data_IF_287962866438
#
_entry.id   IF_287962866438
#
_cell.length_a   1.000
_cell.length_b   1.000
_cell.length_c   1.000
_cell.angle_alpha   90.00
_cell.angle_beta   90.00
_cell.angle_gamma   90.00
#
_symmetry.space_group_name_H-M   'P 1'
#
loop_
_entity.id
_entity.type
_entity.pdbx_description
1 polymer ?
#
# COMPACT_ATOMS: atom_id res chain seq x y z
N UNK A 1 -21.98 2.46 23.36
CA UNK A 1 -23.39 3.48 23.30
C UNK A 1 -22.63 4.95 23.04
N UNK A 2 -23.56 5.68 21.74
CA UNK A 2 -23.20 6.95 21.47
C UNK A 2 -24.51 7.79 22.39
N UNK A 3 -24.39 8.72 22.16
CA UNK A 3 -25.47 9.85 22.88
C UNK A 3 -26.63 9.76 22.79
N UNK A 4 -27.01 9.04 22.12
CA UNK A 4 -28.86 8.35 21.52
C UNK A 4 -28.95 7.07 21.77
N UNK A 5 -29.98 7.37 21.98
CA UNK A 5 -30.60 5.26 22.46
C UNK A 5 -30.27 4.56 21.31
N UNK A 6 -30.19 5.09 20.07
CA UNK A 6 -30.78 4.30 18.94
C UNK A 6 -29.39 4.24 18.01
N UNK A 7 -28.02 4.69 18.42
CA UNK A 7 -26.45 4.99 17.74
C UNK A 7 -26.40 3.82 17.44
N UNK A 8 -25.44 3.83 16.39
CA UNK A 8 -24.50 2.64 15.73
C UNK A 8 -23.39 3.12 15.72
N UNK A 9 -22.28 2.03 15.79
CA UNK A 9 -21.03 2.23 14.92
C UNK A 9 -20.23 1.91 13.45
N UNK A 10 -20.20 3.58 12.86
CA UNK A 10 -20.39 3.75 11.68
C UNK A 10 -19.34 4.03 11.54
N UNK A 11 -18.79 4.43 9.91
CA UNK A 11 -17.85 5.39 9.11
C UNK A 11 -18.19 6.45 9.86
N UNK A 12 -18.99 7.40 10.10
CA UNK A 12 -19.26 8.56 10.84
C UNK A 12 -18.99 8.58 12.20
N UNK A 13 -18.45 7.34 13.10
CA UNK A 13 -18.52 7.16 14.06
C UNK A 13 -16.91 8.03 14.55
N UNK A 14 -15.78 7.35 13.67
CA UNK A 14 -14.52 8.40 13.74
C UNK A 14 -14.69 9.74 14.26
N UNK A 15 -15.08 10.74 13.45
CA UNK A 15 -16.07 11.96 13.74
C UNK A 15 -16.47 12.81 14.60
N UNK A 16 -17.21 11.29 15.06
CA UNK A 16 -18.26 11.86 16.32
C UNK A 16 -17.02 11.65 17.23
N UNK A 17 -16.18 10.88 17.74
CA UNK A 17 -15.70 10.37 18.37
C UNK A 17 -14.29 11.24 18.78
N UNK A 18 -13.99 11.81 17.56
CA UNK A 18 -12.80 13.03 17.49
C UNK A 18 -13.53 14.32 18.04
N UNK A 19 -14.38 14.63 17.86
CA UNK A 19 -15.33 15.51 18.49
C UNK A 19 -15.42 15.67 19.84
N UNK A 20 -16.05 14.33 20.57
CA UNK A 20 -15.88 14.28 21.83
C UNK A 20 -14.64 14.45 22.40
N UNK A 21 -13.37 13.37 21.92
CA UNK A 21 -12.17 13.66 22.73
C UNK A 21 -11.65 15.15 22.78
N UNK A 22 -11.54 15.77 21.82
CA UNK A 22 -11.17 17.26 21.50
C UNK A 22 -12.31 18.42 21.92
N UNK A 23 -13.17 17.90 22.27
CA UNK A 23 -14.65 19.01 22.69
C UNK A 23 -15.04 19.94 21.81
N UNK A 24 -15.11 19.60 20.55
CA UNK A 24 -15.25 20.54 19.59
C UNK A 24 -16.85 20.99 19.61
N UNK A 25 -16.88 22.05 18.87
CA UNK A 25 -18.09 22.47 19.47
C UNK A 25 -19.38 21.90 18.09
N UNK A 26 -18.99 21.85 17.41
CA UNK A 26 -19.92 21.40 16.33
C UNK A 26 -20.27 19.88 15.89
N UNK A 27 -20.87 18.99 15.37
CA UNK A 27 -20.74 18.27 14.38
C UNK A 27 -20.81 18.58 13.14
N UNK A 28 -20.34 17.59 12.43
CA UNK A 28 -20.26 18.11 10.62
C UNK A 28 -21.17 17.52 9.97
N UNK A 29 -22.20 16.73 10.48
CA UNK A 29 -23.01 16.49 9.85
C UNK A 29 -24.35 15.90 10.79
N UNK A 30 -25.15 15.54 10.64
CA UNK A 30 -26.33 14.75 11.28
C UNK A 30 -25.74 13.66 11.69
N UNK A 31 -25.22 12.82 10.25
CA UNK A 31 -25.09 11.35 10.80
C UNK A 31 -23.48 11.33 12.05
N UNK A 32 -22.31 11.99 11.87
CA UNK A 32 -21.69 11.71 13.38
C UNK A 32 -22.57 12.57 14.33
N UNK A 33 -23.50 13.71 14.55
CA UNK A 33 -24.05 13.85 15.35
C UNK A 33 -25.00 12.44 15.85
N UNK A 34 -25.64 12.08 15.37
CA UNK A 34 -26.45 10.30 15.67
C UNK A 34 -25.66 9.09 15.96
N UNK A 35 -23.82 9.06 15.42
CA UNK A 35 -23.18 7.65 15.69
C UNK A 35 -22.59 7.67 17.00
N UNK A 36 -22.75 6.17 17.11
CA UNK A 36 -21.68 5.83 18.47
C UNK A 36 -20.18 6.65 18.51
N UNK A 37 -19.74 6.29 19.42
CA UNK A 37 -18.30 6.86 19.95
C UNK A 37 -17.49 5.82 20.16
N UNK A 38 -16.39 6.03 19.83
CA UNK A 38 -15.10 4.87 20.79
C UNK A 38 -14.71 4.70 21.51
N UNK A 39 -14.73 6.13 22.42
CA UNK A 39 -14.37 6.68 23.81
C UNK A 39 -14.48 5.50 24.75
N UNK A 40 -14.89 4.32 24.74
CA UNK A 40 -15.35 3.34 25.72
C UNK A 40 -14.49 1.97 25.37
N UNK A 41 -13.77 2.24 24.15
CA UNK A 41 -12.61 1.71 23.98
C UNK A 41 -11.06 2.10 24.17
N UNK A 42 -11.24 3.26 23.73
CA UNK A 42 -9.88 4.27 24.10
C UNK A 42 -9.41 4.67 25.55
N UNK A 43 -10.68 4.78 26.43
CA UNK A 43 -10.68 5.30 28.01
C UNK A 43 -10.70 3.99 29.07
N UNK A 44 -10.02 2.98 28.33
CA UNK A 44 -9.79 1.61 29.45
C UNK A 44 -8.89 1.89 29.86
N UNK A 45 -9.04 1.72 31.66
CA UNK A 45 -7.96 1.50 32.42
C UNK A 45 -7.32 -0.02 32.63
N UNK A 46 -7.87 -1.16 31.77
CA UNK A 46 -7.48 -2.23 31.79
C UNK A 46 -7.67 -2.41 30.16
N UNK A 47 -6.65 -3.78 29.46
CA UNK A 47 -6.67 -4.20 28.10
C UNK A 47 -8.04 -5.08 28.10
N UNK A 48 -8.36 -5.13 27.20
CA UNK A 48 -9.44 -5.89 27.26
C UNK A 48 -9.07 -7.56 26.61
N UNK A 49 -9.16 -8.37 27.53
CA UNK A 49 -8.57 -9.97 27.66
C UNK A 49 -9.65 -10.90 27.03
N UNK A 50 -11.27 -10.11 26.45
CA UNK A 50 -11.77 -10.90 25.47
C UNK A 50 -11.44 -11.36 23.96
N UNK A 51 -10.64 -10.30 23.38
CA UNK A 51 -10.24 -10.07 21.95
C UNK A 51 -9.19 -11.38 21.94
N UNK A 52 -9.98 -11.85 20.52
CA UNK A 52 -9.14 -13.65 20.30
C UNK A 52 -7.47 -13.24 19.58
N UNK A 53 -6.58 -13.62 19.87
CA UNK A 53 -5.11 -13.64 19.68
C UNK A 53 -5.27 -15.22 18.81
N UNK A 54 -6.36 -15.60 17.90
CA UNK A 54 -5.78 -16.42 16.86
C UNK A 54 -6.67 -16.57 16.09
N UNK A 55 -7.06 -16.08 14.94
CA UNK A 55 -8.47 -16.51 13.98
C UNK A 55 -8.16 -17.71 13.95
N UNK A 56 -9.58 -17.93 13.28
CA UNK A 56 -9.52 -19.23 12.35
C UNK A 56 -9.34 -19.01 11.27
N UNK A 57 -8.46 -20.18 9.97
CA UNK A 57 -8.89 -19.65 9.01
C UNK A 57 -10.03 -19.60 8.25
N UNK A 58 -9.91 -18.76 7.53
CA UNK A 58 -10.72 -17.99 6.65
C UNK A 58 -11.76 -19.23 5.88
N UNK A 59 -12.98 -18.89 6.33
CA UNK A 59 -13.75 -19.80 5.58
C UNK A 59 -13.67 -19.37 4.14
N UNK A 60 -13.61 -21.03 3.30
CA UNK A 60 -13.72 -20.57 1.82
C UNK A 60 -14.82 -20.00 0.95
N UNK A 61 -14.91 -18.57 0.50
CA UNK A 61 -15.69 -17.97 0.12
C UNK A 61 -16.33 -18.66 -1.15
N UNK A 62 -15.64 -19.40 -2.19
CA UNK A 62 -16.08 -20.53 -3.15
C UNK A 62 -15.64 -21.74 -2.66
N UNK A 63 -16.36 -22.18 -3.57
CA UNK A 63 -16.60 -23.79 -3.31
C UNK A 63 -15.83 -24.83 -4.66
N UNK A 64 -15.67 -23.74 -5.88
CA UNK A 64 -14.46 -24.05 -6.62
C UNK A 64 -13.35 -22.94 -6.69
N UNK A 65 -12.11 -23.63 -7.15
CA UNK A 65 -10.81 -23.05 -7.44
C UNK A 65 -10.94 -21.82 -7.83
N UNK A 66 -9.80 -21.14 -8.37
CA UNK A 66 -9.42 -20.22 -9.53
C UNK A 66 -9.26 -20.87 -10.72
N UNK A 67 -9.91 -20.26 -11.79
CA UNK A 67 -10.11 -21.07 -13.36
C UNK A 67 -8.48 -20.50 -14.37
N UNK A 68 -7.46 -21.15 -13.30
CA UNK A 68 -6.23 -20.59 -14.13
C UNK A 68 -6.05 -20.22 -15.25
N UNK A 69 -6.50 -21.28 -15.73
CA UNK A 69 -6.63 -21.28 -17.77
C UNK A 69 -7.54 -20.41 -18.30
N UNK A 70 -8.11 -19.95 -17.68
CA UNK A 70 -9.36 -19.16 -18.27
C UNK A 70 -8.76 -17.31 -18.95
N UNK A 71 -9.09 -16.73 -20.09
CA UNK A 71 -8.65 -15.21 -20.11
C UNK A 71 -9.00 -14.39 -18.76
N UNK A 72 -8.09 -13.27 -18.89
CA UNK A 72 -8.46 -12.14 -17.76
C UNK A 72 -9.43 -11.45 -18.42
N UNK A 73 -10.54 -11.33 -17.33
CA UNK A 73 -11.03 -10.28 -17.21
C UNK A 73 -10.64 -8.70 -17.04
N UNK A 74 -11.39 -7.70 -17.45
CA UNK A 74 -11.44 -6.21 -17.16
C UNK A 74 -10.35 -5.65 -15.55
N UNK A 75 -10.99 -6.52 -14.40
CA UNK A 75 -10.93 -6.23 -13.14
C UNK A 75 -9.08 -7.01 -13.29
N UNK A 76 -9.16 -7.92 -13.63
CA UNK A 76 -8.09 -8.56 -13.33
C UNK A 76 -6.43 -7.93 -14.55
N UNK A 77 -6.89 -7.36 -15.60
CA UNK A 77 -5.98 -6.98 -16.79
C UNK A 77 -5.58 -5.78 -15.50
N UNK A 78 -6.45 -5.00 -14.87
CA UNK A 78 -6.14 -3.59 -14.36
C UNK A 78 -5.09 -4.05 -12.77
N UNK A 79 -5.52 -5.51 -12.29
CA UNK A 79 -4.30 -5.68 -11.32
C UNK A 79 -3.53 -5.84 -11.77
N UNK A 80 -2.93 -6.83 -12.73
CA UNK A 80 -1.65 -6.61 -13.46
C UNK A 80 -0.62 -5.74 -14.47
N UNK A 81 -1.80 -4.43 -14.57
CA UNK A 81 -1.14 -3.48 -15.11
C UNK A 81 -0.67 -2.38 -13.65
N UNK A 82 -1.21 -2.42 -12.44
CA UNK A 82 -0.73 -1.72 -11.55
C UNK A 82 -0.05 -2.96 -11.25
N UNK A 83 0.23 -4.11 -10.96
CA UNK A 83 1.44 -4.66 -10.69
C UNK A 83 2.61 -4.75 -11.10
N UNK A 84 2.96 -4.01 -12.79
CA UNK A 84 3.77 -3.25 -13.44
C UNK A 84 4.34 -1.99 -13.38
N UNK A 85 3.90 -1.15 -12.09
CA UNK A 85 4.59 0.09 -11.68
C UNK A 85 5.55 -0.79 -10.60
N UNK A 86 5.07 -1.66 -9.59
CA UNK A 86 5.71 -1.99 -8.50
C UNK A 86 7.25 -2.25 -9.04
N UNK A 87 7.37 -3.22 -10.16
CA UNK A 87 8.67 -3.89 -10.74
C UNK A 87 9.48 -2.94 -12.19
N UNK A 88 8.55 -1.81 -12.19
CA UNK A 88 9.07 -0.88 -13.60
C UNK A 88 8.51 -1.44 -14.95
N UNK A 89 8.22 -1.92 -15.09
CA UNK A 89 7.46 -2.50 -16.43
C UNK A 89 6.55 -1.89 -16.88
N UNK A 90 5.73 -1.09 -16.16
CA UNK A 90 4.91 -0.07 -16.84
C UNK A 90 5.71 0.96 -17.50
N UNK A 91 7.18 0.95 -17.67
CA UNK A 91 7.97 1.97 -18.67
C UNK A 91 8.36 1.05 -19.89
N UNK A 92 7.88 -0.04 -20.03
CA UNK A 92 8.21 -0.94 -21.19
C UNK A 92 6.96 -0.56 -22.39
N UNK A 93 7.71 -1.01 -23.62
CA UNK A 93 6.12 -0.29 -24.49
C UNK A 93 5.29 -1.53 -24.97
N UNK A 94 5.32 -2.44 -23.97
CA UNK A 94 4.00 -3.55 -23.75
C UNK A 94 3.16 -2.78 -23.06
N UNK A 95 3.52 -1.46 -22.11
CA UNK A 95 2.48 -1.37 -21.56
C UNK A 95 1.48 -0.60 -22.00
N UNK A 96 -0.08 -0.59 -21.27
CA UNK A 96 -0.62 -1.38 -20.38
C UNK A 96 -0.96 -2.42 -21.14
N UNK A 97 -1.83 -2.45 -22.25
CA UNK A 97 -2.91 -3.24 -23.03
C UNK A 97 -1.98 -5.23 -23.84
N UNK A 98 -0.55 -4.51 -24.05
CA UNK A 98 0.03 -6.03 -24.76
C UNK A 98 1.00 -6.57 -23.87
N UNK A 99 0.60 -5.71 -22.27
CA UNK A 99 1.64 -6.67 -21.24
C UNK A 99 0.39 -7.99 -20.50
N UNK A 100 -1.25 -7.32 -20.83
CA UNK A 100 -2.10 -8.60 -20.30
C UNK A 100 -2.44 -9.25 -21.67
N UNK A 101 -2.44 -9.16 -22.84
CA UNK A 101 -2.60 -9.35 -24.04
C UNK A 101 -2.26 -11.13 -24.30
N UNK A 102 -3.80 -11.57 -23.95
CA UNK A 102 -3.51 -13.28 -24.32
C UNK A 102 -3.50 -14.05 -22.72
N UNK A 103 -3.00 -13.19 -21.97
CA UNK A 103 -3.05 -14.03 -20.25
C UNK A 103 -3.56 -14.68 -19.65
N UNK A 104 -3.62 -15.62 -19.01
CA UNK A 104 -4.30 -16.64 -18.27
C UNK A 104 -4.61 -16.30 -17.27
N UNK A 105 -5.26 -16.21 -15.97
CA UNK A 105 -5.75 -16.44 -14.69
C UNK A 105 -4.54 -16.54 -13.78
N UNK A 106 -3.86 -17.57 -14.40
CA UNK A 106 -2.66 -18.50 -13.33
C UNK A 106 -1.14 -17.42 -13.33
N UNK A 107 -0.87 -16.79 -14.95
CA UNK A 107 0.41 -16.60 -15.44
C UNK A 107 0.09 -14.86 -14.71
N UNK A 108 -0.88 -14.35 -14.58
CA UNK A 108 -1.57 -13.21 -13.94
C UNK A 108 -1.07 -13.06 -12.75
N UNK A 109 -1.93 -14.17 -11.87
CA UNK A 109 -1.58 -14.00 -10.53
C UNK A 109 -0.03 -14.62 -10.14
N UNK A 110 0.65 -15.28 -10.92
CA UNK A 110 2.07 -15.29 -11.00
C UNK A 110 2.22 -14.20 -11.12
N UNK A 111 2.74 -13.50 -12.04
CA UNK A 111 3.46 -11.99 -12.62
C UNK A 111 2.91 -10.63 -11.51
N UNK A 112 1.73 -10.80 -10.86
CA UNK A 112 1.40 -9.59 -9.74
C UNK A 112 2.46 -9.91 -8.47
N UNK A 113 2.82 -11.15 -8.46
CA UNK A 113 3.34 -11.88 -7.31
C UNK A 113 4.44 -11.81 -7.41
N UNK A 114 4.92 -11.98 -8.13
CA UNK A 114 6.68 -11.94 -8.37
C UNK A 114 7.16 -10.65 -8.71
N UNK A 115 6.07 -9.82 -9.35
CA UNK A 115 6.18 -7.99 -9.04
C UNK A 115 6.19 -7.59 -7.48
N UNK A 116 5.49 -7.94 -7.16
CA UNK A 116 5.04 -7.61 -5.08
C UNK A 116 6.92 -7.92 -4.79
N UNK A 117 6.77 -9.04 -4.64
CA UNK A 117 8.67 -9.67 -4.36
C UNK A 117 9.47 -8.92 -4.76
N UNK A 118 9.44 -8.69 -6.15
CA UNK A 118 10.37 -7.72 -6.02
C UNK A 118 10.56 -6.26 -5.67
N UNK A 119 9.02 -5.81 -5.74
CA UNK A 119 9.62 -4.84 -4.89
C UNK A 119 9.56 -4.65 -3.60
N UNK A 120 9.25 -5.26 -2.37
CA UNK A 120 9.55 -6.09 -1.04
C UNK A 120 11.39 -6.31 -1.55
N UNK A 121 11.92 -6.71 -2.30
CA UNK A 121 13.25 -7.15 -2.12
C UNK A 121 13.82 -6.21 -2.12
N UNK A 122 13.87 -5.06 -3.05
CA UNK A 122 14.10 -3.90 -3.57
C UNK A 122 14.18 -2.69 -2.24
N UNK A 123 12.82 -2.77 -1.39
CA UNK A 123 12.76 -2.01 -0.37
C UNK A 123 13.90 -2.49 0.84
N UNK A 124 14.19 -3.80 1.06
CA UNK A 124 14.50 -4.15 1.79
C UNK A 124 16.47 -4.12 1.34
N UNK A 125 16.57 -4.26 0.44
CA UNK A 125 17.84 -3.57 0.25
C UNK A 125 17.96 -2.22 0.28
N UNK A 126 17.44 -1.43 -0.24
CA UNK A 126 17.57 -0.21 -0.08
C UNK A 126 17.63 0.53 1.72
N UNK A 127 16.92 -0.18 2.39
CA UNK A 127 17.03 0.04 3.84
C UNK A 127 18.67 -0.49 3.95
N UNK A 128 18.75 -1.20 3.96
CA UNK A 128 20.13 -2.17 3.86
C UNK A 128 21.08 -1.46 3.60
N UNK A 129 21.10 -0.21 2.57
CA UNK A 129 22.33 0.06 2.31
C UNK A 129 21.88 2.08 3.08
N UNK A 130 21.11 1.79 3.48
CA UNK A 130 21.02 3.61 4.41
C UNK A 130 20.10 4.33 3.59
N UNK A 131 19.24 4.13 2.68
CA UNK A 131 18.66 4.48 2.74
C UNK A 131 17.18 5.24 3.88
N UNK A 132 16.52 6.40 3.32
CA UNK A 132 15.74 6.91 4.15
C UNK A 132 14.36 6.56 4.68
N UNK A 133 13.81 6.01 5.64
CA UNK A 133 12.76 5.77 5.70
C UNK A 133 11.60 6.23 4.72
N UNK A 134 11.50 7.61 4.64
CA UNK A 134 10.28 8.13 3.69
C UNK A 134 10.79 8.03 2.01
N UNK A 135 12.27 7.27 1.94
CA UNK A 135 12.16 7.19 0.63
C UNK A 135 11.65 6.06 -0.43
N UNK A 136 10.87 6.70 -1.09
CA UNK A 136 9.99 5.98 -2.30
C UNK A 136 10.55 5.24 -3.32
N UNK A 137 10.70 3.40 -3.19
CA UNK A 137 11.67 3.02 -3.80
C UNK A 137 10.86 2.72 -5.33
N UNK A 138 11.10 3.28 -5.99
CA UNK A 138 11.06 2.97 -7.81
C UNK A 138 12.14 2.32 -8.38
N UNK A 139 11.32 0.86 -9.02
CA UNK A 139 11.94 -0.36 -9.36
C UNK A 139 12.32 0.10 -11.13
N UNK A 140 12.11 0.79 -11.35
CA UNK A 140 12.03 1.53 -12.70
C UNK A 140 13.50 1.76 -13.36
N UNK A 141 14.18 1.38 -13.58
CA UNK A 141 16.10 1.50 -14.19
C UNK A 141 16.05 2.77 -14.27
N UNK A 142 16.81 3.31 -13.54
CA UNK A 142 17.51 4.19 -13.37
C UNK A 142 18.92 3.75 -14.40
N UNK A 143 18.61 3.75 -15.77
CA UNK A 143 19.26 4.45 -16.63
C UNK A 143 19.60 5.98 -16.54
N UNK A 144 20.44 6.25 -15.44
CA UNK A 144 21.66 7.29 -15.19
C UNK A 144 22.64 6.45 -15.31
N UNK A 145 23.57 6.32 -16.22
CA UNK A 145 24.86 6.01 -16.01
C UNK A 145 25.39 7.63 -14.97
N UNK A 146 25.77 7.21 -14.23
CA UNK A 146 26.88 8.05 -13.69
C UNK A 146 27.95 7.53 -14.12
N UNK A 147 28.34 8.04 -15.55
CA UNK A 147 30.39 7.73 -16.01
C UNK A 147 31.05 7.59 -14.51
N UNK A 148 31.43 6.51 -14.49
CA UNK A 148 32.20 6.39 -13.71
C UNK A 148 33.65 7.18 -13.65
N UNK A 149 33.62 8.31 -12.79
CA UNK A 149 34.78 9.80 -13.22
C UNK A 149 35.94 8.45 -12.47
N UNK A 150 37.09 9.23 -13.73
CA UNK A 150 38.22 8.26 -13.62
C UNK A 150 39.31 9.38 -12.40
N UNK A 151 39.78 8.97 -11.77
CA UNK A 151 40.50 9.23 -10.44
C UNK A 151 41.49 10.80 -10.95
N UNK A 152 41.23 10.84 -12.18
CA UNK A 152 41.95 12.11 -12.72
C UNK A 152 40.71 13.40 -12.84
N UNK A 153 39.59 12.79 -12.84
CA UNK A 153 38.47 13.77 -12.62
C UNK A 153 38.32 14.01 -11.33
N UNK A 154 38.54 13.30 -10.27
CA UNK A 154 38.32 13.15 -8.97
C UNK A 154 39.60 14.29 -8.01
N UNK A 155 40.77 14.41 -8.79
CA UNK A 155 41.99 15.28 -8.31
C UNK A 155 41.83 16.78 -9.25
N UNK A 156 41.21 16.90 -9.85
CA UNK A 156 41.09 18.41 -10.92
C UNK A 156 39.54 18.94 -9.92
N UNK A 157 38.32 18.36 -9.62
CA UNK A 157 37.71 18.85 -9.22
C UNK A 157 38.25 19.84 -7.49
N UNK A 158 39.19 19.16 -7.20
CA UNK A 158 39.39 19.87 -5.90
C UNK A 158 40.48 21.18 -6.22
N UNK A 159 40.70 21.10 -7.43
CA UNK A 159 42.00 22.41 -7.76
C UNK A 159 41.00 23.63 -8.32
N UNK A 160 39.88 23.42 -8.35
CA UNK A 160 39.12 24.57 -9.22
C UNK A 160 38.31 25.58 -8.34
N UNK A 161 38.27 24.99 -6.86
CA UNK A 161 37.33 25.80 -6.00
C UNK A 161 38.54 26.82 -5.07
N UNK A 162 39.28 27.19 -5.36
CA UNK A 162 40.29 28.29 -5.29
C UNK A 162 40.60 29.53 -5.86
N UNK A 163 39.69 30.22 -6.61
CA UNK A 163 39.83 31.56 -6.66
C UNK A 163 38.16 32.56 -6.83
#
# INVERSE_FOLDING_TARGET
>A
EGTHHTSQYEHSSIAATVKKIFNLRHFLTKRDEWAGTFEVVLNRSSPRTDCPVTLSDAAKLREAGAKEDAKLNDFQEILVQMAATLNGDHKKDIYPDKLVENMTVGEAAKYVKDAHEAFCDHCHKAIDSGADEDEIVVLATRSTRGTPKNFAQKLFSCIICDN
#
